data_IF_579366659037
#
_entry.id   IF_579366659037
#
_cell.length_a   1.000
_cell.length_b   1.000
_cell.length_c   1.000
_cell.angle_alpha   90.00
_cell.angle_beta   90.00
_cell.angle_gamma   90.00
#
_symmetry.space_group_name_H-M   'P 1'
#
loop_
_entity.id
_entity.type
_entity.pdbx_description
1 polymer ?
#
# COMPACT_ATOMS: atom_id res chain seq x y z
N UNK A 1 -23.11 -17.60 -19.84
CA UNK A 1 -23.96 -15.85 -19.42
C UNK A 1 -22.75 -15.70 -18.37
N UNK A 2 -22.83 -14.54 -18.08
CA UNK A 2 -21.93 -14.45 -16.68
C UNK A 2 -22.59 -14.32 -15.56
N UNK A 3 -21.87 -15.06 -14.25
CA UNK A 3 -22.45 -15.13 -13.36
C UNK A 3 -21.65 -14.08 -11.92
N UNK A 4 -23.21 -13.91 -11.77
CA UNK A 4 -22.97 -12.37 -10.66
C UNK A 4 -21.99 -13.29 -9.33
N UNK A 5 -20.86 -13.18 -9.27
CA UNK A 5 -20.16 -13.75 -8.25
C UNK A 5 -20.70 -13.31 -6.90
N UNK A 6 -21.45 -12.20 -7.09
CA UNK A 6 -21.96 -11.69 -5.88
C UNK A 6 -22.88 -12.79 -5.08
N UNK A 7 -23.63 -12.97 -6.00
CA UNK A 7 -24.48 -14.03 -5.41
C UNK A 7 -24.17 -15.71 -5.29
N UNK A 8 -23.22 -15.83 -5.96
CA UNK A 8 -22.32 -17.27 -6.03
C UNK A 8 -21.89 -17.45 -4.67
N UNK A 9 -21.55 -16.29 -4.28
CA UNK A 9 -20.65 -16.12 -2.71
C UNK A 9 -21.71 -15.79 -1.95
N UNK A 10 -22.72 -15.92 -2.33
CA UNK A 10 -24.00 -15.63 -1.02
C UNK A 10 -24.58 -14.15 -0.39
N UNK A 11 -23.46 -13.32 -1.32
CA UNK A 11 -22.62 -12.00 -0.40
C UNK A 11 -24.52 -11.15 -0.06
N UNK A 12 -25.04 -11.21 1.00
CA UNK A 12 -26.06 -9.78 1.33
C UNK A 12 -25.76 -9.00 1.73
N UNK A 13 -26.43 -7.41 1.60
CA UNK A 13 -26.33 -6.42 3.10
C UNK A 13 -26.30 -7.09 4.42
N UNK A 14 -25.25 -7.11 4.95
CA UNK A 14 -25.57 -7.32 6.38
C UNK A 14 -26.33 -6.01 7.12
N UNK A 15 -27.17 -6.84 7.98
CA UNK A 15 -28.77 -6.40 8.86
C UNK A 15 -27.40 -5.23 9.86
N UNK A 16 -26.58 -5.70 10.53
CA UNK A 16 -25.69 -4.22 11.36
C UNK A 16 -24.18 -5.33 11.18
N UNK A 17 -23.22 -4.00 10.76
CA UNK A 17 -21.98 -4.79 10.69
C UNK A 17 -21.56 -3.61 12.04
N UNK A 18 -20.58 -4.19 12.26
CA UNK A 18 -19.55 -4.36 14.05
C UNK A 18 -18.45 -2.57 13.29
N UNK A 19 -18.36 -3.32 11.89
CA UNK A 19 -17.51 -2.77 11.19
C UNK A 19 -18.25 -1.03 10.69
N UNK A 20 -17.98 0.09 10.37
CA UNK A 20 -18.65 1.02 9.83
C UNK A 20 -18.43 0.54 8.45
N UNK A 21 -19.57 1.42 7.39
CA UNK A 21 -19.48 1.59 6.53
C UNK A 21 -18.46 2.25 5.58
N UNK A 22 -17.92 2.25 5.05
CA UNK A 22 -16.29 3.26 4.67
C UNK A 22 -17.05 3.90 3.67
N UNK A 23 -16.08 5.70 3.80
CA UNK A 23 -16.29 6.72 2.86
C UNK A 23 -17.96 7.09 3.10
N UNK A 24 -18.98 7.18 4.44
CA UNK A 24 -20.05 7.37 4.61
C UNK A 24 -21.18 6.61 3.61
N UNK A 25 -20.88 6.12 2.81
CA UNK A 25 -21.63 4.94 2.11
C UNK A 25 -22.62 3.93 3.11
N UNK A 26 -23.87 3.44 2.62
CA UNK A 26 -24.69 2.97 3.32
C UNK A 26 -24.85 1.01 2.76
N UNK A 27 -25.55 0.26 3.53
CA UNK A 27 -25.50 -1.09 3.12
C UNK A 27 -26.04 -1.56 1.92
N UNK A 28 -26.85 -0.45 1.37
CA UNK A 28 -27.45 -1.09 -0.21
C UNK A 28 -26.49 0.05 -1.10
N UNK A 29 -25.78 0.18 -1.06
CA UNK A 29 -24.50 1.05 -1.75
C UNK A 29 -23.58 0.37 -2.39
N UNK A 30 -23.41 -0.35 -0.67
CA UNK A 30 -21.94 -1.19 -0.84
C UNK A 30 -22.60 -2.43 -1.36
N UNK A 31 -24.02 -3.01 -1.03
CA UNK A 31 -24.16 -4.23 -2.05
C UNK A 31 -24.03 -3.61 -3.24
N UNK A 32 -24.40 -3.14 -3.72
CA UNK A 32 -24.55 -2.57 -5.76
C UNK A 32 -23.08 -2.19 -5.55
N UNK A 33 -22.21 -2.10 -4.93
CA UNK A 33 -20.92 -1.86 -5.57
C UNK A 33 -20.04 -3.48 -5.13
N UNK A 34 -20.41 -4.01 -5.09
CA UNK A 34 -20.06 -5.51 -4.26
C UNK A 34 -20.52 -6.48 -5.83
N UNK A 35 -22.10 -6.28 -6.52
CA UNK A 35 -22.63 -7.19 -7.14
C UNK A 35 -21.97 -6.62 -8.76
N UNK A 36 -21.57 -4.90 -8.64
CA UNK A 36 -20.95 -4.44 -9.79
C UNK A 36 -19.46 -5.23 -10.12
N UNK A 37 -18.80 -5.13 -8.53
CA UNK A 37 -17.22 -5.91 -8.97
C UNK A 37 -17.47 -7.33 -9.20
N UNK A 38 -18.65 -7.93 -8.49
CA UNK A 38 -18.64 -9.67 -8.95
C UNK A 38 -19.42 -9.61 -10.42
N UNK A 39 -19.72 -9.18 -11.38
CA UNK A 39 -20.29 -9.03 -12.28
C UNK A 39 -18.61 -8.70 -13.18
N UNK A 40 -18.47 -7.64 -12.85
CA UNK A 40 -16.65 -7.58 -14.07
C UNK A 40 -15.75 -8.47 -13.64
N UNK A 41 -15.56 -9.40 -12.46
CA UNK A 41 -15.01 -10.13 -12.38
C UNK A 41 -14.94 -11.64 -12.26
N UNK A 42 -16.26 -12.10 -12.44
CA UNK A 42 -16.88 -13.19 -12.90
C UNK A 42 -16.80 -13.73 -14.32
N UNK A 43 -16.75 -12.14 -15.24
CA UNK A 43 -16.56 -13.02 -16.56
C UNK A 43 -14.61 -12.79 -16.81
N UNK A 44 -14.12 -12.79 -16.35
CA UNK A 44 -12.22 -12.75 -15.87
C UNK A 44 -11.61 -14.17 -15.53
N UNK A 45 -10.32 -14.37 -15.67
CA UNK A 45 -9.89 -15.15 -15.29
C UNK A 45 -9.49 -15.96 -14.19
N UNK A 46 -10.30 -14.99 -13.09
CA UNK A 46 -10.12 -14.91 -11.88
C UNK A 46 -11.48 -15.73 -11.26
N UNK A 47 -12.33 -15.74 -12.04
CA UNK A 47 -13.50 -16.12 -11.66
C UNK A 47 -13.67 -17.44 -11.16
N UNK A 48 -12.76 -18.51 -11.39
CA UNK A 48 -12.81 -19.83 -11.04
C UNK A 48 -11.82 -19.74 -9.45
N UNK A 49 -11.27 -19.12 -9.36
CA UNK A 49 -10.51 -18.76 -7.80
C UNK A 49 -11.08 -17.89 -6.62
N UNK A 50 -11.74 -16.91 -7.20
CA UNK A 50 -12.94 -16.26 -6.74
C UNK A 50 -14.72 -16.94 -6.30
N UNK A 51 -14.82 -18.20 -7.06
CA UNK A 51 -15.41 -19.24 -6.87
C UNK A 51 -15.04 -20.26 -5.68
N UNK A 52 -13.75 -20.76 -5.89
CA UNK A 52 -13.08 -21.43 -4.77
C UNK A 52 -13.17 -20.75 -3.33
N UNK A 53 -13.24 -19.65 -3.35
CA UNK A 53 -13.30 -18.64 -2.08
C UNK A 53 -14.50 -18.71 -1.57
N UNK A 54 -15.22 -19.31 -2.14
CA UNK A 54 -16.52 -19.25 -1.60
C UNK A 54 -17.21 -20.36 -0.69
N UNK A 55 -16.19 -21.29 -1.29
CA UNK A 55 -16.06 -22.67 -0.38
C UNK A 55 -15.30 -22.66 0.98
N UNK A 56 -14.46 -21.35 1.13
CA UNK A 56 -13.54 -21.40 1.93
C UNK A 56 -13.75 -21.23 3.12
N UNK A 57 -13.57 -22.18 3.88
CA UNK A 57 -13.61 -21.98 5.14
C UNK A 57 -13.04 -20.87 5.92
N UNK A 58 -13.50 -19.68 6.89
CA UNK A 58 -13.00 -18.73 7.34
C UNK A 58 -12.67 -18.91 8.75
N UNK A 59 -11.64 -17.95 9.20
CA UNK A 59 -11.08 -18.14 10.99
C UNK A 59 -12.68 -17.82 11.82
N UNK A 60 -13.02 -18.49 12.25
CA UNK A 60 -14.47 -18.41 13.30
C UNK A 60 -14.37 -16.95 13.65
N UNK A 61 -13.01 -16.56 14.66
CA UNK A 61 -12.95 -15.03 15.08
C UNK A 61 -13.11 -14.31 13.96
N UNK A 62 -12.77 -14.12 12.62
CA UNK A 62 -13.33 -13.49 11.78
C UNK A 62 -14.80 -13.15 11.52
N UNK A 63 -15.31 -14.63 11.29
CA UNK A 63 -16.62 -14.34 10.93
C UNK A 63 -17.62 -13.55 11.81
N UNK A 64 -17.26 -14.36 13.56
CA UNK A 64 -18.18 -14.14 14.51
C UNK A 64 -18.00 -12.05 14.44
N UNK A 65 -16.74 -12.06 14.02
CA UNK A 65 -16.40 -9.98 14.41
C UNK A 65 -16.69 -9.30 13.37
N UNK A 66 -16.53 -9.65 12.21
CA UNK A 66 -17.03 -9.18 11.09
C UNK A 66 -17.46 -9.38 9.80
N UNK A 67 -17.94 -10.67 10.29
CA UNK A 67 -19.02 -11.04 9.28
C UNK A 67 -18.63 -12.28 8.04
N UNK A 68 -18.82 -12.79 7.60
CA UNK A 68 -18.38 -13.84 5.74
C UNK A 68 -18.53 -12.95 5.06
N UNK A 69 -19.63 -11.90 5.11
CA UNK A 69 -20.54 -11.64 3.77
C UNK A 69 -19.26 -9.78 3.44
N UNK A 70 -19.06 -9.33 4.72
CA UNK A 70 -18.47 -8.13 4.88
C UNK A 70 -16.77 -8.41 4.18
N UNK A 71 -16.23 -9.53 5.32
CA UNK A 71 -14.78 -10.09 4.16
C UNK A 71 -15.15 -10.34 2.65
N UNK A 72 -15.85 -11.14 2.02
CA UNK A 72 -15.95 -11.60 1.03
C UNK A 72 -16.15 -10.31 -0.04
N UNK A 73 -17.05 -8.98 0.58
CA UNK A 73 -17.71 -8.41 -0.11
C UNK A 73 -16.49 -7.48 -0.66
N UNK A 74 -15.38 -7.30 0.83
CA UNK A 74 -14.74 -5.92 0.85
C UNK A 74 -13.70 -6.51 -0.51
N UNK A 75 -12.98 -7.87 0.16
CA UNK A 75 -11.98 -8.15 -0.91
C UNK A 75 -12.42 -8.39 -2.53
N UNK A 76 -13.69 -8.39 -2.96
CA UNK A 76 -14.53 -8.37 -4.13
C UNK A 76 -14.02 -6.86 -4.48
N UNK A 77 -14.25 -5.70 -3.64
CA UNK A 77 -14.56 -4.58 -4.44
C UNK A 77 -12.86 -4.13 -4.50
N UNK A 78 -12.02 -4.43 -3.32
CA UNK A 78 -10.42 -4.12 -3.51
C UNK A 78 -9.75 -4.91 -5.03
N UNK A 79 -10.27 -5.92 -5.23
CA UNK A 79 -10.07 -6.09 -6.76
C UNK A 79 -10.19 -5.88 -7.85
N UNK A 80 -12.01 -5.28 -7.80
CA UNK A 80 -12.04 -4.20 -8.84
C UNK A 80 -11.63 -2.90 -8.89
N UNK A 81 -11.26 -2.31 -7.48
CA UNK A 81 -11.09 -1.21 -7.35
C UNK A 81 -10.04 -0.98 -6.57
N UNK A 82 -8.47 -1.54 -6.47
CA UNK A 82 -7.54 -1.09 -6.26
C UNK A 82 -7.26 0.29 -5.16
N UNK A 83 -7.91 1.17 -5.50
CA UNK A 83 -7.48 2.49 -4.91
C UNK A 83 -8.62 2.78 -4.19
N UNK A 84 -9.44 1.95 -3.87
CA UNK A 84 -10.25 1.90 -2.41
C UNK A 84 -9.62 1.61 -1.10
N UNK A 85 -8.32 0.72 -1.36
CA UNK A 85 -7.49 0.20 -0.76
C UNK A 85 -7.32 1.63 0.47
N UNK A 86 -6.92 1.84 1.67
CA UNK A 86 -6.53 2.71 2.62
C UNK A 86 -5.71 2.31 3.93
N UNK A 87 -4.74 3.18 4.56
CA UNK A 87 -4.58 2.85 5.78
C UNK A 87 -5.35 3.21 6.97
N UNK A 88 -6.05 4.45 7.19
CA UNK A 88 -6.92 4.65 7.76
C UNK A 88 -6.07 5.83 8.65
N UNK A 89 -5.96 5.36 9.57
CA UNK A 89 -5.06 6.97 10.24
C UNK A 89 -4.25 6.21 10.86
N UNK A 90 -3.65 5.17 10.66
CA UNK A 90 -2.21 3.98 11.00
C UNK A 90 -1.41 4.04 10.25
N UNK A 91 -0.10 4.04 10.93
CA UNK A 91 1.48 4.09 10.21
C UNK A 91 1.74 3.25 9.46
N UNK A 92 0.93 2.42 8.45
CA UNK A 92 0.73 1.21 7.57
C UNK A 92 0.83 1.98 5.89
N UNK A 93 1.69 3.51 5.55
CA UNK A 93 1.44 3.52 4.33
C UNK A 93 2.07 2.78 3.50
N UNK A 94 3.46 2.29 3.84
CA UNK A 94 4.27 1.84 2.50
C UNK A 94 3.53 0.37 2.19
N UNK A 95 3.03 -0.52 3.53
CA UNK A 95 2.37 -1.77 3.45
C UNK A 95 1.02 -1.52 2.48
N UNK A 96 0.55 -0.40 2.75
CA UNK A 96 -0.34 0.19 2.03
C UNK A 96 -0.71 -0.15 0.44
N UNK A 97 0.31 1.05 0.13
CA UNK A 97 1.20 1.34 -1.69
C UNK A 97 1.17 0.00 -1.88
N UNK A 98 2.16 -1.07 -1.11
CA UNK A 98 2.30 -2.46 -1.37
C UNK A 98 1.36 -3.13 -2.17
N UNK A 99 0.15 -3.27 -1.26
CA UNK A 99 -1.57 -3.58 -0.57
C UNK A 99 -1.77 -3.60 -2.05
N UNK A 100 -2.03 -1.82 -2.62
CA UNK A 100 -2.60 -1.64 -4.12
C UNK A 100 -2.06 -2.05 -5.48
N UNK A 101 -0.63 -2.16 -5.10
CA UNK A 101 0.15 -2.49 -6.34
C UNK A 101 0.13 -4.11 -6.90
N UNK A 102 -0.18 -4.28 -5.42
CA UNK A 102 -0.19 -6.30 -5.48
C UNK A 102 -1.47 -6.77 -5.94
N UNK A 103 -2.51 -5.80 -5.75
CA UNK A 103 -4.22 -5.93 -6.16
C UNK A 103 -4.61 -5.65 -7.64
N UNK A 104 -3.71 -4.42 -7.77
CA UNK A 104 -3.68 -3.61 -9.84
C UNK A 104 -2.96 -5.32 -10.47
N UNK A 105 -1.46 -5.06 -9.80
CA UNK A 105 -0.89 -5.91 -10.91
C UNK A 105 -0.77 -7.75 -10.68
N UNK A 106 -0.87 -8.12 -9.69
CA UNK A 106 -1.00 -9.32 -9.61
C UNK A 106 -2.19 -9.83 -8.64
N UNK A 107 -3.24 -9.44 -9.23
CA UNK A 107 -4.95 -9.65 -8.48
C UNK A 107 -5.30 -11.56 -8.27
N UNK A 108 -4.48 -12.18 -8.70
CA UNK A 108 -4.90 -13.39 -8.84
C UNK A 108 -3.85 -14.13 -7.30
N UNK A 109 -2.39 -13.19 -7.43
CA UNK A 109 -1.67 -13.15 -6.09
C UNK A 109 -2.17 -12.64 -4.87
N UNK A 110 -2.83 -11.40 -4.56
CA UNK A 110 -3.13 -10.92 -3.69
C UNK A 110 -4.15 -11.75 -3.01
N UNK A 111 -5.60 -11.93 -4.08
CA UNK A 111 -6.49 -13.60 -3.49
C UNK A 111 -5.52 -14.10 -2.89
N UNK A 112 -5.07 -14.96 -3.55
CA UNK A 112 -4.12 -15.96 -2.49
C UNK A 112 -3.74 -15.60 -1.34
N UNK A 113 -2.99 -14.62 -1.10
CA UNK A 113 -2.69 -14.08 0.13
C UNK A 113 -3.55 -13.62 0.90
N UNK A 114 -4.61 -12.67 0.42
CA UNK A 114 -5.83 -12.74 1.62
C UNK A 114 -6.66 -13.57 2.19
N UNK A 115 -6.54 -14.82 1.38
CA UNK A 115 -7.68 -16.08 1.26
C UNK A 115 -6.62 -16.76 2.36
N UNK A 116 -5.52 -16.76 2.11
CA UNK A 116 -4.34 -17.41 3.36
C UNK A 116 -4.42 -16.49 4.93
N UNK A 117 -4.42 -15.70 4.57
CA UNK A 117 -5.05 -14.95 6.19
C UNK A 117 -6.21 -14.89 6.88
N UNK A 118 -7.42 -15.04 5.62
CA UNK A 118 -8.56 -15.37 6.20
C UNK A 118 -8.99 -16.56 6.72
N UNK A 119 -8.08 -17.74 6.04
CA UNK A 119 -8.22 -19.37 6.48
C UNK A 119 -7.81 -19.28 8.13
N UNK A 120 -8.52 -20.83 8.65
CA UNK A 120 -8.21 -21.05 10.43
C UNK A 120 -6.50 -21.26 10.86
N UNK A 121 -6.14 -21.20 9.68
CA UNK A 121 -4.48 -21.28 10.00
C UNK A 121 -4.45 -19.52 9.73
N UNK A 122 -5.03 -18.91 8.94
CA UNK A 122 -4.32 -17.31 9.49
C UNK A 122 -2.80 -17.00 8.35
N UNK A 123 -2.29 -18.22 7.52
CA UNK A 123 -0.93 -18.03 7.13
C UNK A 123 -1.08 -18.61 5.46
N UNK A 124 -0.03 -17.37 5.09
CA UNK A 124 0.02 -17.37 3.19
C UNK A 124 1.35 -17.38 3.50
N UNK A 125 1.72 -17.98 2.03
CA UNK A 125 3.46 -18.20 1.25
C UNK A 125 3.35 -17.07 0.15
N UNK A 126 4.53 -16.13 0.69
CA UNK A 126 4.73 -15.52 -0.22
C UNK A 126 5.62 -15.48 -1.64
N UNK A 127 5.78 -15.20 -2.83
CA UNK A 127 6.86 -15.71 -3.97
C UNK A 127 8.36 -16.15 -3.48
N UNK A 128 8.98 -15.46 -2.28
CA UNK A 128 10.17 -15.76 -2.09
C UNK A 128 10.09 -16.52 -0.90
N UNK A 129 8.96 -17.68 -0.50
CA UNK A 129 8.96 -18.58 0.25
C UNK A 129 8.56 -18.05 1.57
N UNK A 130 8.98 -16.65 1.96
CA UNK A 130 8.38 -16.77 3.44
C UNK A 130 6.98 -16.49 3.43
N UNK A 131 6.27 -16.53 5.27
CA UNK A 131 5.06 -16.59 5.41
C UNK A 131 4.70 -15.21 5.87
N UNK A 132 3.67 -14.43 5.44
CA UNK A 132 2.80 -14.05 5.88
C UNK A 132 2.13 -14.56 6.89
N UNK A 133 1.76 -14.33 8.32
CA UNK A 133 0.62 -14.36 9.26
C UNK A 133 -0.46 -13.31 9.80
N UNK A 134 -1.34 -13.55 9.77
CA UNK A 134 -2.41 -12.94 10.45
C UNK A 134 -2.27 -12.63 11.79
N UNK A 135 -1.75 -11.09 12.34
CA UNK A 135 -2.01 -11.05 13.80
C UNK A 135 -2.89 -11.16 14.71
N UNK A 136 -4.26 -11.46 14.17
CA UNK A 136 -5.74 -11.17 15.05
C UNK A 136 -5.97 -12.12 15.04
N UNK A 137 -6.84 -12.89 16.07
CA UNK A 137 -7.88 -13.73 15.59
C UNK A 137 -9.18 -13.36 15.73
N UNK A 138 -9.54 -12.02 15.65
CA UNK A 138 -10.73 -11.51 16.15
C UNK A 138 -10.64 -10.25 16.06
N UNK A 139 -10.89 -9.73 15.22
CA UNK A 139 -11.56 -7.79 14.66
C UNK A 139 -12.25 -7.56 15.24
N UNK A 140 -11.46 -5.95 16.16
CA UNK A 140 -12.41 -4.58 16.20
C UNK A 140 -12.26 -3.60 15.80
N UNK A 141 -13.48 -3.00 15.04
CA UNK A 141 -12.92 -1.78 14.66
C UNK A 141 -12.92 -0.62 15.89
N UNK A 142 -11.79 0.20 15.61
CA UNK A 142 -12.01 1.49 16.75
C UNK A 142 -11.88 2.73 15.80
N UNK A 143 -11.36 3.97 16.59
CA UNK A 143 -11.80 5.02 15.38
C UNK A 143 -10.02 5.39 14.82
N UNK A 144 -9.62 5.19 15.07
CA UNK A 144 -8.07 4.65 14.72
C UNK A 144 -7.76 4.52 13.51
N UNK A 145 -8.57 3.26 13.29
CA UNK A 145 -8.68 2.37 12.01
C UNK A 145 -9.31 3.51 10.62
N UNK A 146 -9.73 4.92 11.06
CA UNK A 146 -10.21 5.90 10.13
C UNK A 146 -11.23 4.41 8.75
N UNK A 147 -11.26 5.21 7.52
CA UNK A 147 -11.66 3.89 6.61
C UNK A 147 -11.16 2.61 6.59
N UNK A 148 -9.69 2.39 6.83
CA UNK A 148 -9.09 1.20 6.74
C UNK A 148 -10.34 0.06 6.84
N UNK A 149 -10.15 -1.07 5.39
CA UNK A 149 -11.30 -2.32 5.68
C UNK A 149 -10.53 -3.44 6.52
N UNK A 150 -11.64 -4.12 7.00
CA UNK A 150 -11.05 -5.40 7.48
C UNK A 150 -10.14 -6.12 6.25
N UNK A 151 -10.41 -6.25 5.15
CA UNK A 151 -9.51 -6.98 4.61
C UNK A 151 -8.04 -6.46 4.79
N UNK A 152 -8.08 -4.83 4.29
CA UNK A 152 -6.32 -3.94 4.13
C UNK A 152 -6.37 -4.01 5.84
N UNK A 153 -6.94 -4.61 6.94
CA UNK A 153 -6.24 -4.54 8.23
C UNK A 153 -5.30 -5.88 8.47
N UNK A 154 -6.01 -6.84 7.45
CA UNK A 154 -5.51 -8.28 7.49
C UNK A 154 -4.02 -7.94 6.92
N UNK A 155 -4.62 -8.10 5.69
CA UNK A 155 -3.06 -8.03 4.96
C UNK A 155 -1.78 -6.48 5.48
N UNK A 156 -2.67 -5.52 5.93
CA UNK A 156 -1.53 -4.96 6.00
C UNK A 156 -0.88 -4.91 7.03
N UNK A 157 -1.24 -5.60 8.48
CA UNK A 157 -0.68 -5.89 9.74
C UNK A 157 0.51 -6.93 9.53
N UNK A 158 0.36 -8.29 8.48
CA UNK A 158 0.44 -9.26 8.33
C UNK A 158 1.81 -8.86 7.16
N UNK A 159 1.78 -8.04 6.44
CA UNK A 159 2.74 -7.48 5.65
C UNK A 159 3.99 -6.56 6.91
N UNK A 160 2.92 -6.04 7.51
CA UNK A 160 4.33 -5.17 8.77
C UNK A 160 5.23 -6.08 9.53
N UNK A 161 4.35 -7.18 9.64
CA UNK A 161 5.37 -8.45 10.68
C UNK A 161 6.32 -9.42 9.40
N UNK A 162 5.97 -9.18 8.40
CA UNK A 162 7.20 -9.74 7.26
C UNK A 162 8.02 -9.01 6.67
N UNK A 163 7.63 -7.85 6.85
CA UNK A 163 8.48 -6.61 6.02
C UNK A 163 9.52 -6.51 7.40
N UNK A 164 9.40 -6.68 8.97
CA UNK A 164 10.32 -6.83 10.04
C UNK A 164 10.57 -7.96 10.64
N UNK A 165 10.83 -9.68 9.97
CA UNK A 165 10.90 -10.20 11.27
C UNK A 165 11.89 -10.95 12.25
N UNK A 166 12.61 -9.65 12.64
CA UNK A 166 12.44 -9.63 14.14
C UNK A 166 12.25 -8.46 15.15
N UNK A 167 11.02 -8.26 14.61
CA UNK A 167 10.06 -7.20 15.46
C UNK A 167 8.61 -7.54 15.56
N UNK A 168 7.84 -7.34 16.44
CA UNK A 168 6.59 -7.39 16.72
C UNK A 168 5.57 -6.03 16.25
N UNK A 169 4.40 -6.11 15.39
CA UNK A 169 3.50 -5.33 15.04
C UNK A 169 2.37 -5.24 15.96
N UNK A 170 2.05 -4.17 17.02
CA UNK A 170 0.81 -4.60 17.37
C UNK A 170 -0.46 -3.79 16.77
N UNK A 171 -0.97 -4.09 16.00
CA UNK A 171 -2.27 -3.32 15.32
C UNK A 171 -2.81 -2.19 16.00
N UNK A 172 -3.51 -2.84 17.48
CA UNK A 172 -4.23 -1.97 18.33
C UNK A 172 -3.52 -0.88 18.64
N UNK A 173 -2.68 -1.00 18.79
CA UNK A 173 -1.40 0.21 19.86
C UNK A 173 -0.99 1.27 18.25
N UNK A 174 -0.80 0.38 16.79
CA UNK A 174 -0.33 1.50 16.11
C UNK A 174 1.54 1.33 16.21
N UNK A 175 2.05 0.08 17.07
CA UNK A 175 3.40 0.33 17.57
C UNK A 175 4.24 -0.95 17.13
N UNK A 176 5.34 -0.69 16.81
CA UNK A 176 6.49 -1.98 16.50
C UNK A 176 7.37 -2.18 17.81
N UNK A 177 7.68 -3.22 18.22
CA UNK A 177 7.82 -3.47 19.52
C UNK A 177 9.41 -4.85 18.83
N UNK A 178 10.41 -4.08 19.97
CA UNK A 178 11.89 -5.38 19.65
C UNK A 178 11.38 -6.80 20.47
N UNK A 179 12.25 -7.79 20.52
CA UNK A 179 11.72 -9.00 20.76
C UNK A 179 11.68 -9.54 22.27
N UNK A 180 12.48 -8.24 22.45
CA UNK A 180 12.50 -7.99 24.23
C UNK A 180 11.12 -7.05 24.68
N UNK A 181 10.25 -6.86 23.38
CA UNK A 181 9.30 -5.65 24.32
C UNK A 181 8.99 -4.34 24.14
N UNK A 182 10.10 -3.74 24.01
CA UNK A 182 10.83 -2.54 23.76
C UNK A 182 9.98 -1.97 22.37
N UNK A 183 9.44 -0.34 23.13
CA UNK A 183 8.84 0.12 21.49
C UNK A 183 9.69 0.44 20.66
N UNK A 184 9.64 0.59 19.48
CA UNK A 184 10.68 1.13 18.26
C UNK A 184 10.24 2.47 18.20
N UNK A 185 10.44 3.54 18.12
CA UNK A 185 9.78 5.08 18.15
C UNK A 185 9.53 4.70 16.15
N UNK A 186 7.90 5.26 16.23
CA UNK A 186 7.50 5.53 14.69
C UNK A 186 6.46 4.08 14.75
N UNK A 187 5.66 4.41 14.19
CA UNK A 187 4.29 2.84 13.52
C UNK A 187 4.77 2.00 12.09
N UNK A 188 5.35 2.79 11.28
CA UNK A 188 5.91 2.30 10.00
C UNK A 188 7.20 1.80 9.96
N UNK A 189 7.61 0.63 8.69
CA UNK A 189 8.56 -0.11 8.80
C UNK A 189 9.44 0.93 7.99
N UNK A 190 10.54 0.59 8.29
CA UNK A 190 12.12 1.15 7.28
C UNK A 190 12.01 1.22 6.20
N UNK A 191 12.76 1.84 5.65
CA UNK A 191 12.62 1.65 3.56
C UNK A 191 13.48 -0.10 3.31
N UNK A 192 14.37 -0.68 3.86
CA UNK A 192 15.29 -1.49 3.51
C UNK A 192 13.82 -2.95 4.15
N UNK A 193 13.37 -3.05 4.81
CA UNK A 193 11.69 -3.61 5.09
C UNK A 193 11.11 -3.13 3.96
N UNK A 194 10.47 -2.52 3.63
CA UNK A 194 9.39 -1.97 2.45
C UNK A 194 10.18 -2.42 1.01
N UNK A 195 11.40 -2.30 0.88
CA UNK A 195 11.79 -2.92 -0.12
C UNK A 195 12.05 -4.80 -0.37
N UNK A 196 12.71 -5.23 0.85
CA UNK A 196 12.36 -6.49 1.07
C UNK A 196 11.13 -6.93 1.18
N UNK A 197 10.09 -6.10 1.74
CA UNK A 197 8.56 -6.93 1.40
C UNK A 197 8.02 -6.79 0.00
N UNK A 198 8.53 -5.67 -0.78
CA UNK A 198 8.19 -5.64 -2.55
C UNK A 198 8.78 -6.59 -3.10
N UNK A 199 10.34 -7.12 -2.71
CA UNK A 199 11.19 -8.31 -3.34
C UNK A 199 10.05 -9.41 -3.13
N UNK A 200 9.75 -9.65 -2.22
CA UNK A 200 8.98 -10.98 -1.35
C UNK A 200 7.69 -11.31 -2.19
N UNK A 201 6.75 -10.10 -2.04
CA UNK A 201 5.73 -10.18 -2.96
C UNK A 201 5.68 -10.16 -4.35
N UNK A 202 6.68 -9.40 -4.56
CA UNK A 202 7.00 -9.47 -6.42
C UNK A 202 7.29 -10.25 -6.87
N UNK A 203 9.04 -10.85 -6.17
CA UNK A 203 9.62 -11.52 -6.54
C UNK A 203 10.65 -10.47 -7.34
N UNK A 204 10.63 -9.33 -7.29
CA UNK A 204 11.93 -8.51 -7.99
C UNK A 204 12.13 -7.63 -7.41
N UNK A 205 13.86 -7.62 -7.56
CA UNK A 205 14.53 -6.47 -6.99
C UNK A 205 13.92 -4.96 -7.10
N UNK A 206 13.89 -4.77 -6.16
CA UNK A 206 13.89 -3.26 -5.74
C UNK A 206 15.18 -2.24 -5.15
N UNK A 207 15.14 -1.31 -5.93
CA UNK A 207 16.42 -0.65 -5.59
C UNK A 207 15.69 0.45 -5.21
N UNK A 208 16.28 1.47 -3.77
CA UNK A 208 16.44 3.17 -3.18
C UNK A 208 17.31 4.16 -3.80
N UNK A 209 16.85 4.95 -4.10
CA UNK A 209 17.72 6.32 -3.88
C UNK A 209 16.58 7.25 -2.40
N UNK A 210 18.01 7.49 -1.63
CA UNK A 210 17.72 8.52 -0.09
C UNK A 210 17.84 9.65 -0.41
N UNK A 211 17.93 10.70 -0.19
CA UNK A 211 18.96 12.15 0.10
C UNK A 211 20.02 11.86 0.69
N UNK A 212 20.24 10.70 1.57
CA UNK A 212 20.95 10.56 2.46
C UNK A 212 22.86 10.06 1.89
N UNK A 213 22.12 9.10 0.53
CA UNK A 213 23.13 8.65 0.03
C UNK A 213 24.21 9.70 -0.96
N UNK A 214 23.63 11.30 -1.17
CA UNK A 214 24.27 12.18 -1.33
C UNK A 214 25.62 12.52 -0.56
N UNK A 215 24.94 12.55 0.98
CA UNK A 215 25.75 12.67 1.97
C UNK A 215 26.72 11.71 2.22
N UNK A 216 26.35 10.72 2.20
CA UNK A 216 27.87 9.51 2.09
C UNK A 216 28.71 9.88 1.03
N UNK A 217 28.08 9.87 -0.38
CA UNK A 217 29.26 10.30 -1.13
C UNK A 217 29.77 10.89 -1.05
N UNK A 218 29.54 12.28 -0.76
CA UNK A 218 30.48 13.59 -0.31
C UNK A 218 31.17 12.66 0.98
N UNK A 219 31.09 12.41 1.68
CA UNK A 219 31.80 12.02 3.11
C UNK A 219 32.84 11.01 2.55
N UNK A 220 32.47 9.83 1.83
CA UNK A 220 33.76 8.93 1.28
C UNK A 220 34.16 9.49 0.11
N UNK A 221 33.86 11.05 -0.36
CA UNK A 221 34.72 11.22 -1.39
C UNK A 221 34.94 10.73 -3.07
N UNK A 222 33.75 10.08 -3.15
CA UNK A 222 33.63 9.25 -4.56
C UNK A 222 32.64 10.61 -5.02
N UNK A 223 33.23 10.25 -6.55
CA UNK A 223 32.80 11.38 -7.77
C UNK A 223 30.58 11.18 -7.47
N UNK A 224 30.06 12.02 -7.27
CA UNK A 224 28.87 12.06 -7.57
C UNK A 224 28.03 11.81 -8.83
N UNK A 225 28.64 11.77 -9.64
CA UNK A 225 28.20 11.09 -11.02
C UNK A 225 28.56 10.02 -11.27
N UNK A 226 28.80 8.87 -10.35
CA UNK A 226 28.96 7.71 -10.56
C UNK A 226 27.81 7.14 -9.76
N UNK A 227 27.09 7.47 -8.94
CA UNK A 227 26.12 7.22 -7.66
C UNK A 227 24.75 7.89 -7.88
N UNK A 228 23.93 7.14 -7.93
CA UNK A 228 22.56 7.63 -7.57
C UNK A 228 22.51 9.00 -6.93
N UNK A 229 21.98 10.12 -7.11
CA UNK A 229 21.22 11.14 -6.75
C UNK A 229 19.80 11.47 -7.07
N UNK A 230 18.94 11.75 -5.41
CA UNK A 230 17.41 11.65 -5.41
C UNK A 230 17.29 13.12 -6.33
N UNK A 231 17.94 14.10 -6.12
CA UNK A 231 17.38 15.47 -6.93
C UNK A 231 17.65 15.30 -7.97
N UNK A 232 18.27 14.62 -8.55
CA UNK A 232 18.99 14.56 -9.65
C UNK A 232 18.20 13.78 -11.16
N UNK A 233 18.23 12.61 -10.39
CA UNK A 233 17.84 11.31 -10.76
C UNK A 233 16.25 10.86 -10.71
N UNK A 234 15.53 10.91 -9.51
CA UNK A 234 14.39 10.79 -9.16
C UNK A 234 13.00 11.45 -10.74
N UNK A 235 13.64 12.57 -11.16
CA UNK A 235 12.43 12.64 -12.22
C UNK A 235 12.63 12.02 -13.31
N UNK A 236 13.35 11.37 -14.17
CA UNK A 236 13.95 10.57 -14.84
C UNK A 236 14.05 9.27 -14.70
N UNK A 237 14.18 8.55 -13.44
CA UNK A 237 13.35 7.68 -12.83
C UNK A 237 11.75 7.77 -12.80
N UNK A 238 10.99 8.54 -12.46
CA UNK A 238 9.24 8.44 -12.23
C UNK A 238 8.84 8.38 -13.44
N UNK A 239 9.41 9.21 -14.68
CA UNK A 239 8.99 9.51 -15.87
C UNK A 239 9.28 7.76 -16.56
N UNK A 240 10.76 7.13 -16.44
CA UNK A 240 11.02 6.47 -17.25
C UNK A 240 9.97 5.44 -16.97
N UNK A 241 9.86 5.03 -15.72
CA UNK A 241 9.01 3.87 -14.95
C UNK A 241 7.31 4.12 -15.19
N UNK A 242 6.83 5.43 -14.88
CA UNK A 242 5.48 5.60 -15.78
C UNK A 242 5.22 5.44 -17.15
N UNK A 243 6.42 6.21 -18.28
CA UNK A 243 5.94 5.14 -19.28
C UNK A 243 5.93 3.90 -19.84
N UNK A 244 6.75 3.35 -19.09
CA UNK A 244 6.67 1.75 -19.55
C UNK A 244 5.59 1.18 -18.75
N UNK A 245 4.37 2.09 -17.72
CA UNK A 245 3.61 1.31 -17.32
C UNK A 245 4.35 0.80 -16.24
N UNK A 246 5.54 1.03 -15.33
CA UNK A 246 5.83 0.25 -13.90
C UNK A 246 5.23 1.60 -13.15
N UNK A 247 5.30 1.48 -11.52
CA UNK A 247 5.03 2.64 -10.53
C UNK A 247 6.43 2.90 -10.03
N UNK A 248 6.45 4.05 -9.03
CA UNK A 248 7.36 4.24 -8.32
C UNK A 248 6.90 4.35 -6.77
N UNK A 249 7.53 3.85 -5.79
CA UNK A 249 6.97 4.22 -4.35
C UNK A 249 8.03 5.18 -3.66
N UNK A 250 6.97 6.53 -3.68
CA UNK A 250 8.26 7.34 -3.23
C UNK A 250 7.45 8.31 -1.58
N UNK A 251 8.67 8.55 -0.11
CA UNK A 251 8.44 9.03 0.40
C UNK A 251 8.70 10.56 0.73
N UNK A 252 7.15 10.97 0.90
CA UNK A 252 7.39 12.53 1.09
C UNK A 252 7.74 13.02 2.29
N UNK A 253 8.22 13.95 2.28
CA UNK A 253 8.49 14.68 4.21
C UNK A 253 7.40 15.31 4.31
N UNK A 254 7.02 15.75 5.78
CA UNK A 254 5.62 16.36 6.01
C UNK A 254 6.47 18.39 5.88
N UNK A 255 5.23 18.97 4.75
CA UNK A 255 5.16 19.96 4.74
C UNK A 255 5.31 20.81 6.60
N UNK A 256 6.80 21.41 6.72
CA UNK A 256 6.74 22.01 7.43
C UNK A 256 5.76 23.43 8.59
N UNK A 257 5.16 23.50 9.59
CA UNK A 257 4.24 24.32 10.02
C UNK A 257 2.65 23.88 9.60
N UNK A 258 2.80 22.87 9.67
CA UNK A 258 0.91 22.27 9.20
C UNK A 258 0.67 21.20 10.68
N UNK A 259 0.24 21.84 10.82
CA UNK A 259 -0.64 21.29 12.27
C UNK A 259 -2.42 20.34 11.73
N UNK A 260 -2.19 19.33 12.14
CA UNK A 260 -3.54 18.59 11.80
C UNK A 260 -4.49 18.87 12.67
N UNK A 261 -6.14 19.50 12.47
CA UNK A 261 -6.84 19.66 13.35
C UNK A 261 -7.36 18.71 14.15
N UNK A 262 -7.41 17.34 13.75
CA UNK A 262 -7.77 16.15 14.50
C UNK A 262 -6.42 15.71 15.26
N UNK A 263 -6.61 15.44 16.46
CA UNK A 263 -5.66 15.23 17.35
C UNK A 263 -5.01 13.43 16.79
N UNK A 264 -6.40 12.77 16.29
CA UNK A 264 -5.68 11.37 16.50
C UNK A 264 -4.66 11.04 15.02
N UNK A 265 -4.03 12.44 14.25
CA UNK A 265 -3.36 12.46 13.10
C UNK A 265 -2.67 13.31 12.88
N UNK A 266 -2.31 13.55 14.42
CA UNK A 266 -1.12 14.57 14.78
C UNK A 266 0.42 13.59 14.35
N UNK A 267 0.47 12.64 14.55
CA UNK A 267 1.71 11.67 15.29
C UNK A 267 1.83 10.98 13.60
N UNK A 268 0.87 10.38 12.60
CA UNK A 268 0.66 10.45 11.23
C UNK A 268 1.40 11.66 10.43
N UNK A 269 0.50 12.59 10.84
CA UNK A 269 0.90 13.61 9.22
C UNK A 269 2.08 14.08 9.98
N UNK A 270 3.19 14.05 10.51
CA UNK A 270 4.39 14.66 11.56
C UNK A 270 5.30 13.52 10.70
N UNK A 271 4.98 12.73 10.45
CA UNK A 271 6.19 11.99 9.97
C UNK A 271 6.08 11.20 8.38
N UNK A 272 7.03 11.56 7.75
CA UNK A 272 7.65 11.13 6.47
C UNK A 272 6.63 10.16 5.82
N UNK A 273 6.25 10.26 4.77
CA UNK A 273 4.60 9.31 4.21
C UNK A 273 4.81 9.08 2.49
N UNK A 274 4.55 7.59 2.47
CA UNK A 274 4.72 6.96 1.43
C UNK A 274 3.79 6.53 0.84
N UNK A 275 3.93 7.20 -0.80
CA UNK A 275 3.04 7.55 -1.58
C UNK A 275 3.46 6.55 -2.71
N UNK A 276 2.50 6.13 -3.84
CA UNK A 276 2.34 5.11 -4.93
C UNK A 276 2.34 6.26 -5.70
N UNK A 277 3.43 6.20 -6.80
CA UNK A 277 3.34 7.38 -8.24
C UNK A 277 3.57 6.58 -9.37
N UNK A 278 1.92 6.91 -9.80
CA UNK A 278 1.74 6.53 -10.90
C UNK A 278 1.21 7.73 -12.64
N UNK A 279 1.77 8.47 -12.42
CA UNK A 279 2.13 9.86 -13.26
C UNK A 279 2.73 10.62 -13.04
N UNK A 280 3.45 11.09 -14.67
CA UNK A 280 4.25 12.23 -14.45
C UNK A 280 3.96 12.57 -15.72
N UNK A 281 3.41 14.46 -15.70
CA UNK A 281 3.96 14.77 -17.47
C UNK A 281 4.88 15.83 -17.25
N UNK A 282 5.13 16.49 -16.46
CA UNK A 282 6.39 17.25 -16.31
C UNK A 282 5.87 18.44 -15.58
N UNK A 283 4.74 18.58 -15.53
CA UNK A 283 3.73 19.84 -14.92
C UNK A 283 3.72 19.07 -13.53
N UNK A 284 3.20 18.04 -13.58
CA UNK A 284 2.33 17.60 -12.46
C UNK A 284 2.77 15.89 -12.35
N UNK A 285 2.92 15.41 -10.94
CA UNK A 285 2.96 14.33 -10.44
C UNK A 285 1.60 13.74 -9.68
N UNK A 286 1.18 12.61 -10.44
CA UNK A 286 -0.08 11.59 -9.93
C UNK A 286 0.21 10.94 -9.19
N UNK A 287 -0.32 10.38 -7.94
CA UNK A 287 -0.24 9.43 -6.85
C UNK A 287 -1.39 9.39 -6.45
N UNK A 288 -1.10 8.07 -5.43
CA UNK A 288 -2.20 7.20 -4.65
C UNK A 288 -1.57 7.94 -3.95
N UNK A 289 -2.30 8.55 -2.54
CA UNK A 289 -2.62 8.64 -0.90
C UNK A 289 -3.06 7.59 -0.39
N UNK A 290 -2.10 6.78 0.38
CA UNK A 290 -2.90 5.39 1.49
C UNK A 290 -3.85 6.15 2.46
N UNK A 291 -3.44 7.72 2.72
CA UNK A 291 -4.22 8.06 4.01
C UNK A 291 -5.58 8.05 3.69
N UNK A 292 -6.67 7.76 4.69
CA UNK A 292 -8.33 8.36 4.60
C UNK A 292 -8.12 9.52 3.37
N UNK A 293 -9.10 9.71 2.51
CA UNK A 293 -9.04 10.90 1.77
C UNK A 293 -10.37 11.47 2.48
N UNK A 294 -10.98 11.22 3.42
CA UNK A 294 -11.89 12.11 3.87
C UNK A 294 -10.86 13.28 4.66
N UNK A 295 -9.57 12.74 4.55
CA UNK A 295 -8.50 13.58 6.10
C UNK A 295 -6.74 13.85 4.76
N UNK A 296 -7.02 14.61 3.69
CA UNK A 296 -6.13 14.48 2.86
C UNK A 296 -4.81 14.95 3.53
N UNK A 297 -3.61 14.26 3.76
CA UNK A 297 -2.32 14.58 3.81
C UNK A 297 -1.91 15.77 3.50
N UNK A 298 -1.49 15.63 1.95
CA UNK A 298 -0.85 16.24 1.16
C UNK A 298 -1.58 17.62 0.35
N UNK A 299 -3.10 18.05 0.71
CA UNK A 299 -3.47 18.97 0.66
C UNK A 299 -3.08 20.60 1.11
N UNK A 300 -2.34 19.96 2.40
CA UNK A 300 -1.62 21.63 2.60
C UNK A 300 -0.32 21.76 2.26
N UNK A 301 1.04 20.72 1.71
CA UNK A 301 1.32 20.77 0.79
C UNK A 301 1.68 20.91 -0.68
N UNK A 302 0.67 21.21 -0.98
CA UNK A 302 0.52 21.62 -2.73
C UNK A 302 -0.44 20.57 -4.03
N UNK A 303 -0.93 19.76 -2.90
CA UNK A 303 -1.37 18.02 -3.52
C UNK A 303 -2.88 18.77 -4.08
N UNK A 304 -3.36 18.30 -4.58
CA UNK A 304 -4.78 18.48 -5.30
C UNK A 304 -5.59 17.20 -5.00
N UNK A 305 -6.60 16.77 -4.66
CA UNK A 305 -7.28 15.34 -4.63
C UNK A 305 -8.08 15.24 -6.11
N UNK A 306 -7.85 14.06 -6.77
CA UNK A 306 -8.60 14.43 -7.80
C UNK A 306 -9.73 13.21 -7.72
N UNK A 307 -9.54 12.45 -6.70
CA UNK A 307 -10.72 11.21 -6.29
C UNK A 307 -11.02 11.08 -4.83
N UNK A 308 -12.31 10.76 -4.52
CA UNK A 308 -12.47 10.11 -3.01
C UNK A 308 -12.06 8.76 -3.01
N UNK A 309 -11.10 8.69 -3.56
CA UNK A 309 -10.28 6.79 -3.61
C UNK A 309 -8.61 7.62 -3.27
N UNK A 310 -8.22 8.76 -2.56
CA UNK A 310 -6.61 8.79 -2.92
C UNK A 310 -5.95 9.13 -3.83
N UNK A 311 -6.24 9.11 -4.98
CA UNK A 311 -6.04 9.73 -6.47
C UNK A 311 -5.16 11.15 -6.15
N UNK A 312 -4.45 11.51 -6.04
CA UNK A 312 -3.75 12.78 -6.17
C UNK A 312 -2.82 13.33 -7.62
N UNK A 313 -2.76 14.86 -7.18
CA UNK A 313 -1.49 15.33 -8.22
C UNK A 313 -0.80 16.57 -7.54
N UNK A 314 0.10 16.63 -7.87
CA UNK A 314 0.95 17.82 -6.86
C UNK A 314 2.30 18.48 -7.90
N UNK A 315 1.88 19.53 -8.10
CA UNK A 315 3.21 20.43 -8.84
C UNK A 315 4.26 19.65 -8.47
N UNK A 316 5.25 19.31 -9.87
CA UNK A 316 6.31 18.25 -9.90
C UNK A 316 7.10 19.06 -9.11
N UNK A 317 7.20 20.36 -9.46
CA UNK A 317 8.79 20.96 -8.28
C UNK A 317 8.24 21.47 -6.48
N UNK A 318 6.98 21.21 -6.36
CA UNK A 318 6.65 20.76 -5.20
C UNK A 318 6.52 19.42 -4.58
N UNK A 319 6.68 18.40 -4.95
CA UNK A 319 7.00 16.99 -5.08
C UNK A 319 7.95 16.89 -5.21
N UNK A 320 8.88 16.95 -5.95
CA UNK A 320 10.10 17.13 -6.30
C UNK A 320 11.64 17.41 -5.13
N UNK A 321 10.53 18.42 -4.34
CA UNK A 321 11.17 19.38 -2.89
C UNK A 321 10.78 18.82 -1.99
N UNK A 322 9.50 17.75 -1.58
CA UNK A 322 9.11 17.29 -0.67
C UNK A 322 9.83 15.67 -0.77
N UNK A 323 10.39 15.18 -1.89
CA UNK A 323 11.08 13.89 -1.70
C UNK A 323 11.94 13.82 -1.05
N UNK A 324 12.07 12.71 -0.14
CA UNK A 324 13.04 12.16 0.57
C UNK A 324 13.84 10.68 0.10
N UNK A 325 12.84 9.99 -0.49
CA UNK A 325 12.96 8.50 -0.59
C UNK A 325 12.01 7.99 -2.22
N UNK A 326 12.82 7.53 -2.59
CA UNK A 326 12.39 6.48 -3.99
C UNK A 326 12.33 5.41 -4.37
N UNK A 327 11.74 4.35 -3.56
CA UNK A 327 12.06 2.88 -4.20
C UNK A 327 11.25 2.81 -5.94
N UNK A 328 12.18 1.93 -6.61
CA UNK A 328 11.58 1.99 -8.06
C UNK A 328 12.24 0.48 -8.47
N UNK A 329 12.67 0.01 -9.83
CA UNK A 329 12.89 -0.93 -10.17
C UNK A 329 14.24 -0.50 -10.87
N UNK A 330 15.19 -1.35 -10.55
CA UNK A 330 16.59 -1.08 -10.98
C UNK A 330 17.15 -0.38 -12.10
N UNK A 331 16.12 -1.30 -13.24
CA UNK A 331 16.42 -0.54 -14.96
C UNK A 331 15.61 0.25 -15.29
N UNK A 332 15.36 1.14 -14.29
CA UNK A 332 15.17 2.53 -14.30
C UNK A 332 16.16 3.77 -14.36
N UNK A 333 17.20 3.12 -13.25
CA UNK A 333 18.89 4.15 -12.75
C UNK A 333 19.19 4.28 -14.27
N UNK A 334 19.74 5.21 -14.79
CA UNK A 334 20.57 5.27 -16.38
C UNK A 334 21.70 5.81 -15.48
N UNK A 335 23.20 5.31 -14.88
CA UNK A 335 24.30 5.99 -14.57
C UNK A 335 25.45 5.95 -15.75
N UNK A 336 25.73 7.59 -15.62
CA UNK A 336 27.21 7.49 -16.77
C UNK A 336 28.07 6.26 -17.07
N UNK A 337 28.30 5.40 -17.96
CA UNK A 337 28.92 4.01 -17.99
C UNK A 337 30.10 5.21 -17.65
N UNK A 338 31.02 4.81 -16.80
CA UNK A 338 32.81 5.21 -16.29
C UNK A 338 33.33 4.98 -17.52
N UNK A 339 33.56 5.71 -18.28
CA UNK A 339 34.46 5.64 -19.39
C UNK A 339 34.45 4.66 -20.53
N UNK A 340 33.55 4.85 -21.25
CA UNK A 340 33.65 4.74 -22.76
C UNK A 340 34.75 5.58 -23.17
N UNK A 341 36.11 6.01 -22.78
CA UNK A 341 36.59 6.78 -23.60
C UNK A 341 37.16 6.29 -25.00
N UNK A 342 36.11 7.09 -26.11
CA UNK A 342 36.41 7.37 -27.26
C UNK A 342 37.67 7.49 -27.40
N UNK A 343 38.28 6.68 -28.03
CA UNK A 343 39.67 6.85 -28.04
C UNK A 343 39.93 7.46 -29.43
N UNK A 344 40.41 8.95 -29.20
CA UNK A 344 40.56 9.76 -30.92
C UNK A 344 41.64 9.01 -31.73
N UNK A 345 40.96 8.37 -32.43
CA UNK A 345 41.91 8.22 -34.12
C UNK A 345 42.50 8.77 -34.95
#
# INVERSE_FOLDING_TARGET
>A
MAVDLADVLGIRAPVESPYPWQRGEDAASWLAAVQEAGRALGAGPLAQDLAALAALELADGLVETVGRERMLGELLRTLHEPGWICQGFKGTCAVTCAEVHLAERQPKRYLSLVAGLLSPAGEAILPGGEVLRRDEERMTWDRAEGDRGPVSRLFQAAAMEAAEPDEDYDNQQDAMTTPDGRPIPGAGIDLHAFDRLLEALTGRQWAVLTDRHAALVAALGLDPSTVGDLGRDAPAIIARSVAAGEVCFATLDAPAGVAPDDPVLVDLLQQPHMVRVHGCDGTWVYYDDPVDPAHPWLVQGGGEPLDRYGRCRMPAGDFFGALVELSYLPDFLQLPVAGSVSTPG
#
